data_IF_844831716815
#
_entry.id   IF_844831716815
#
_cell.length_a   1.000
_cell.length_b   1.000
_cell.length_c   1.000
_cell.angle_alpha   90.00
_cell.angle_beta   90.00
_cell.angle_gamma   90.00
#
_symmetry.space_group_name_H-M   'P 1'
#
loop_
_entity.id
_entity.type
_entity.pdbx_description
1 polymer ?
#
# COMPACT_ATOMS: atom_id res chain seq x y z
N UNK A 1 -26.55 -9.16 -14.83
CA UNK A 1 -25.34 -9.37 -14.39
C UNK A 1 -25.36 -9.60 -13.10
N UNK A 2 -25.17 -10.47 -12.05
CA UNK A 2 -25.61 -10.49 -10.17
C UNK A 2 -23.97 -10.92 -10.18
N UNK A 3 -22.73 -9.33 -10.01
CA UNK A 3 -21.76 -9.21 -9.46
C UNK A 3 -22.03 -9.79 -7.91
N UNK A 4 -21.21 -11.19 -7.74
CA UNK A 4 -20.91 -11.97 -6.81
C UNK A 4 -20.54 -11.37 -5.57
N UNK A 5 -21.34 -11.02 -4.70
CA UNK A 5 -21.29 -10.11 -3.48
C UNK A 5 -20.14 -10.54 -2.44
N UNK A 6 -19.76 -11.67 -2.51
CA UNK A 6 -19.16 -12.66 -2.04
C UNK A 6 -17.44 -11.27 -1.60
N UNK A 7 -17.21 -11.39 -0.59
CA UNK A 7 -16.21 -10.53 0.35
C UNK A 7 -15.35 -10.94 -0.44
N UNK A 8 -13.48 -10.44 -1.00
CA UNK A 8 -12.48 -10.39 -1.14
C UNK A 8 -12.12 -11.49 -0.21
N UNK A 9 -11.12 -12.59 0.33
CA UNK A 9 -10.40 -12.92 1.06
C UNK A 9 -9.18 -13.27 0.32
N UNK A 10 -7.76 -12.67 1.18
CA UNK A 10 -6.35 -13.12 0.76
C UNK A 10 -5.87 -13.23 2.65
N UNK A 11 -5.42 -14.18 1.91
CA UNK A 11 -4.19 -15.34 3.56
C UNK A 11 -4.91 -14.86 4.86
N UNK A 12 -6.48 -15.27 4.33
CA UNK A 12 -7.20 -15.27 5.90
C UNK A 12 -8.22 -13.76 6.20
N UNK A 13 -7.45 -12.90 5.60
CA UNK A 13 -7.84 -11.29 5.62
C UNK A 13 -8.88 -11.01 4.92
N UNK A 14 -10.58 -10.36 5.55
CA UNK A 14 -11.47 -10.33 4.70
C UNK A 14 -11.56 -8.62 4.12
N UNK A 15 -11.74 -8.26 2.16
CA UNK A 15 -11.88 -7.17 2.00
C UNK A 15 -13.31 -6.76 0.85
N UNK A 16 -14.08 -6.37 1.69
CA UNK A 16 -15.20 -5.23 1.41
C UNK A 16 -14.51 -5.52 -0.46
N UNK A 17 -13.70 -4.35 -0.68
CA UNK A 17 -13.73 -3.74 -1.94
C UNK A 17 -12.47 -4.64 -2.84
N UNK A 18 -12.99 -4.96 -4.23
CA UNK A 18 -12.16 -6.04 -4.82
C UNK A 18 -11.13 -4.90 -5.86
N UNK A 19 -11.11 -3.76 -5.56
CA UNK A 19 -9.98 -2.86 -6.34
C UNK A 19 -9.04 -2.07 -4.91
N UNK A 20 -7.70 -2.43 -5.69
CA UNK A 20 -6.46 -1.73 -4.75
C UNK A 20 -6.03 -0.53 -6.00
N UNK A 21 -6.15 0.00 -5.18
CA UNK A 21 -5.19 1.39 -5.86
C UNK A 21 -3.63 1.28 -5.36
N UNK A 22 -3.09 2.49 -6.51
CA UNK A 22 -1.57 2.69 -5.83
C UNK A 22 -1.55 4.11 -5.63
N UNK A 23 -0.27 4.89 -5.21
CA UNK A 23 -0.34 5.92 -4.58
C UNK A 23 0.34 7.07 -5.45
N UNK A 24 1.40 6.24 -6.62
CA UNK A 24 2.15 7.17 -7.58
C UNK A 24 2.49 7.97 -8.18
N UNK A 25 0.86 8.41 -8.25
CA UNK A 25 0.71 9.34 -10.06
C UNK A 25 -0.65 10.16 -9.70
N UNK A 26 -0.88 10.78 -8.56
CA UNK A 26 -1.78 11.86 -7.82
C UNK A 26 -0.48 13.21 -7.83
N UNK A 27 -1.44 14.13 -8.47
CA UNK A 27 -0.91 15.52 -8.16
C UNK A 27 -0.47 15.72 -7.22
N UNK A 28 -0.92 15.94 -6.49
CA UNK A 28 -1.23 16.06 -5.03
C UNK A 28 -1.51 14.83 -4.06
N UNK A 29 -1.99 15.35 -2.40
CA UNK A 29 -2.64 14.60 -1.77
C UNK A 29 -3.64 14.67 -1.25
N UNK A 30 -4.50 15.79 -1.44
CA UNK A 30 -5.54 16.37 -1.45
C UNK A 30 -6.15 15.15 -2.73
N UNK A 31 -5.72 15.39 -3.82
CA UNK A 31 -6.45 14.18 -4.91
C UNK A 31 -6.36 12.99 -4.69
N UNK A 32 -5.65 11.99 -3.56
CA UNK A 32 -5.12 11.32 -3.16
C UNK A 32 -6.00 11.07 -2.47
N UNK A 33 -6.03 11.83 -1.56
CA UNK A 33 -7.35 11.02 -0.74
C UNK A 33 -8.80 11.25 -0.79
N UNK A 34 -8.80 12.38 -2.19
CA UNK A 34 -10.07 12.22 -2.43
C UNK A 34 -10.68 10.63 -3.49
N UNK A 35 -9.59 10.87 -4.29
CA UNK A 35 -9.73 9.49 -4.96
C UNK A 35 -9.72 7.60 -3.94
N UNK A 36 -8.99 7.89 -3.04
CA UNK A 36 -9.52 6.67 -1.91
C UNK A 36 -10.34 6.98 -1.29
N UNK A 37 -10.90 7.68 -0.97
CA UNK A 37 -12.16 8.12 -0.18
C UNK A 37 -13.70 7.63 -1.52
N UNK A 38 -14.08 8.20 -2.51
CA UNK A 38 -14.74 7.78 -3.64
C UNK A 38 -14.12 6.34 -3.82
N UNK A 39 -12.93 5.91 -4.08
CA UNK A 39 -12.99 4.31 -4.81
C UNK A 39 -13.04 3.38 -3.66
N UNK A 40 -13.77 3.69 -2.22
CA UNK A 40 -14.14 3.18 -1.09
C UNK A 40 -12.92 1.66 -1.43
N UNK A 41 -11.71 1.70 -1.85
CA UNK A 41 -10.67 0.71 -1.76
C UNK A 41 -10.20 0.16 -0.60
N UNK A 42 -10.14 -0.98 -0.37
CA UNK A 42 -9.57 -1.12 1.33
C UNK A 42 -7.87 -1.76 1.00
N UNK A 43 -7.72 -1.72 0.27
CA UNK A 43 -6.08 -2.35 -0.54
C UNK A 43 -4.97 -0.73 -0.90
N UNK A 44 -4.04 -0.20 -0.62
CA UNK A 44 -3.48 0.39 -1.22
C UNK A 44 -1.93 -0.14 -1.49
N UNK A 45 -1.38 -0.06 -2.56
CA UNK A 45 0.03 -0.56 -2.86
C UNK A 45 0.77 0.98 -2.63
N UNK A 46 2.20 0.49 -2.19
CA UNK A 46 2.77 1.72 -1.62
C UNK A 46 4.31 1.50 -2.09
N UNK A 47 5.18 2.20 -2.87
CA UNK A 47 6.33 1.55 -3.17
C UNK A 47 7.23 1.96 -1.73
N UNK A 48 7.70 1.32 -0.82
CA UNK A 48 8.69 1.45 0.47
C UNK A 48 8.99 2.55 0.31
N UNK A 49 10.24 2.91 -0.88
CA UNK A 49 10.83 4.66 -0.62
C UNK A 49 9.83 5.65 -0.41
N UNK A 50 9.17 5.95 -1.09
CA UNK A 50 8.06 6.64 0.05
C UNK A 50 7.28 6.94 0.60
N UNK A 51 7.56 6.13 1.30
CA UNK A 51 6.60 5.99 2.77
C UNK A 51 7.43 6.53 3.78
N UNK A 52 8.28 7.24 3.38
CA UNK A 52 9.41 8.23 4.62
C UNK A 52 8.47 9.35 5.02
N UNK A 53 8.31 9.95 6.22
CA UNK A 53 7.54 10.58 6.98
C UNK A 53 8.89 11.90 6.60
N UNK A 54 8.67 12.98 5.83
CA UNK A 54 9.31 14.00 5.48
C UNK A 54 10.09 14.53 6.52
N UNK A 55 10.93 15.48 6.33
CA UNK A 55 11.87 16.53 6.89
C UNK A 55 10.43 17.91 7.03
N UNK A 56 10.78 18.77 8.12
CA UNK A 56 10.08 19.57 8.51
C UNK A 56 9.04 20.67 7.62
N UNK A 57 8.08 20.25 7.47
CA UNK A 57 6.95 21.60 6.38
C UNK A 57 6.56 20.38 5.69
N UNK A 58 6.88 18.95 5.52
CA UNK A 58 6.33 18.14 4.27
C UNK A 58 4.98 17.44 4.70
N UNK A 59 3.86 16.91 4.41
CA UNK A 59 3.37 15.98 4.93
C UNK A 59 4.06 14.78 4.15
N UNK A 60 4.00 13.67 4.84
CA UNK A 60 4.44 12.16 4.30
C UNK A 60 3.34 11.16 3.92
N UNK A 61 3.63 10.63 3.05
CA UNK A 61 2.77 9.07 2.78
C UNK A 61 1.96 9.13 3.88
N UNK A 62 2.77 8.51 4.69
CA UNK A 62 2.42 7.88 6.27
C UNK A 62 1.21 8.67 6.91
N UNK A 63 1.42 10.17 7.01
CA UNK A 63 0.47 10.68 7.40
C UNK A 63 -0.86 11.12 7.04
N UNK A 64 -1.04 10.97 5.01
CA UNK A 64 -2.03 11.60 4.33
C UNK A 64 -2.63 10.49 4.12
N UNK A 65 -2.47 9.39 4.96
CA UNK A 65 -3.92 7.85 4.49
C UNK A 65 -3.92 7.47 5.98
N UNK A 66 -5.40 7.31 6.04
CA UNK A 66 -5.96 6.76 7.38
C UNK A 66 -5.56 5.32 7.21
N UNK A 67 -4.74 4.39 7.98
CA UNK A 67 -4.43 3.19 8.08
C UNK A 67 -4.82 2.14 8.95
N UNK A 68 -5.82 2.54 9.61
CA UNK A 68 -6.76 2.30 10.36
C UNK A 68 -8.27 1.29 9.75
N UNK A 69 -8.11 2.37 8.42
CA UNK A 69 -9.22 1.58 7.53
C UNK A 69 -8.50 1.11 6.12
N UNK A 70 -7.31 1.36 5.85
CA UNK A 70 -6.51 0.86 4.61
C UNK A 70 -5.60 -0.10 4.97
N UNK A 71 -5.73 -0.74 4.46
CA UNK A 71 -4.80 -1.81 4.08
C UNK A 71 -3.62 -1.70 3.33
N UNK A 72 -2.18 -1.94 4.16
CA UNK A 72 -0.70 -1.46 2.89
C UNK A 72 -0.62 -2.61 2.47
N UNK A 73 -0.42 -2.64 1.32
CA UNK A 73 0.24 -3.17 0.30
C UNK A 73 1.80 -2.85 0.07
N UNK A 74 2.75 -2.91 0.85
CA UNK A 74 3.99 -2.93 0.02
C UNK A 74 4.42 -3.53 -1.00
N UNK A 75 5.27 -2.99 -1.60
CA UNK A 75 5.38 -2.95 -3.09
C UNK A 75 7.06 -2.80 -3.15
N UNK A 76 7.71 -4.41 -3.87
CA UNK A 76 9.20 -3.87 -4.58
C UNK A 76 9.78 -3.13 -5.62
N UNK A 77 8.77 -2.08 -6.26
CA UNK A 77 8.75 -1.21 -6.95
C UNK A 77 10.12 -0.61 -7.44
N UNK A 78 10.68 -1.21 -8.47
CA UNK A 78 12.53 -0.42 -8.86
C UNK A 78 13.12 -1.60 -8.52
N UNK A 79 13.13 -2.69 -7.56
CA UNK A 79 14.42 -3.64 -7.75
C UNK A 79 14.03 -4.42 -8.81
N UNK A 80 15.67 -4.40 -8.96
CA UNK A 80 16.02 -5.36 -10.40
C UNK A 80 16.46 -7.00 -10.23
N UNK A 81 17.07 -7.02 -8.94
CA UNK A 81 17.15 -8.47 -8.27
C UNK A 81 16.26 -8.79 -7.35
N UNK A 82 16.52 -10.42 -7.04
CA UNK A 82 15.83 -11.00 -5.57
C UNK A 82 15.84 -10.71 -4.59
N UNK A 83 17.28 -10.50 -4.75
CA UNK A 83 17.97 -10.14 -3.45
C UNK A 83 17.50 -8.65 -2.46
N UNK A 84 17.37 -8.04 -3.48
CA UNK A 84 17.01 -6.56 -3.56
C UNK A 84 15.34 -6.14 -2.84
N UNK A 85 14.67 -7.23 -3.97
CA UNK A 85 13.03 -7.46 -3.27
C UNK A 85 13.22 -7.65 -2.29
N UNK A 86 13.52 -9.13 -1.80
CA UNK A 86 13.51 -9.48 -0.19
C UNK A 86 13.99 -8.23 0.67
N UNK A 87 14.82 -7.35 0.30
CA UNK A 87 15.44 -6.42 1.87
C UNK A 87 14.23 -5.06 1.66
N UNK A 88 13.61 -5.11 0.62
CA UNK A 88 12.81 -3.88 0.16
C UNK A 88 11.21 -4.60 0.63
N UNK A 89 11.05 -5.95 0.68
CA UNK A 89 9.84 -6.60 1.05
C UNK A 89 10.01 -6.36 2.79
N UNK A 90 11.24 -7.29 3.54
CA UNK A 90 11.21 -6.95 4.71
C UNK A 90 11.39 -5.29 5.53
N UNK A 91 11.57 -4.60 4.95
CA UNK A 91 11.00 -3.04 5.34
C UNK A 91 10.15 -2.86 5.26
N UNK A 92 9.53 -3.06 4.02
CA UNK A 92 7.66 -2.36 3.84
C UNK A 92 6.97 -3.36 4.87
N UNK A 93 7.07 -4.80 5.13
CA UNK A 93 6.80 -5.34 6.50
C UNK A 93 7.10 -4.37 7.80
N UNK A 94 8.07 -3.63 8.24
CA UNK A 94 8.52 -3.12 9.56
C UNK A 94 7.54 -2.30 9.45
N UNK A 95 7.65 -1.31 8.17
CA UNK A 95 6.49 0.32 8.07
C UNK A 95 5.21 -0.27 8.44
N UNK A 96 5.08 -1.30 7.89
CA UNK A 96 3.24 -1.43 7.90
C UNK A 96 3.39 -2.03 9.60
N UNK A 97 3.76 -2.16 10.21
CA UNK A 97 4.25 -2.36 11.47
C UNK A 97 3.99 -1.03 12.82
N UNK A 98 4.59 -0.09 12.14
CA UNK A 98 4.49 1.13 12.59
C UNK A 98 4.01 1.95 12.12
N UNK A 99 2.55 1.70 11.26
CA UNK A 99 1.28 1.82 10.90
C UNK A 99 0.08 1.45 11.56
N UNK A 100 0.49 0.37 12.65
CA UNK A 100 -0.42 -0.35 13.58
C UNK A 100 -1.08 -1.97 12.74
N UNK A 101 0.25 -2.39 11.78
CA UNK A 101 -0.63 -3.04 11.08
C UNK A 101 0.36 -4.34 11.64
N UNK A 102 0.04 -4.85 12.91
CA UNK A 102 1.42 -5.78 13.40
C UNK A 102 1.15 -7.10 12.66
N UNK A 103 0.74 -7.50 11.95
CA UNK A 103 -0.09 -8.69 11.68
C UNK A 103 0.19 -9.10 9.54
N UNK A 104 0.53 -7.38 9.04
CA UNK A 104 0.80 -7.58 7.85
C UNK A 104 2.04 -7.67 7.46
N UNK A 105 1.81 -9.49 6.44
CA UNK A 105 2.67 -10.12 5.66
C UNK A 105 2.97 -9.95 4.51
N UNK A 106 1.81 -8.96 3.63
CA UNK A 106 1.47 -9.06 2.56
C UNK A 106 2.98 -8.13 2.07
N UNK A 107 3.51 -8.79 0.73
CA UNK A 107 4.00 -7.89 -0.39
C UNK A 107 3.05 -7.96 -2.14
N UNK A 108 3.41 -6.89 -2.87
CA UNK A 108 3.68 -7.19 -3.55
C UNK A 108 4.53 -6.81 -4.81
N UNK A 109 5.45 -8.17 -4.70
CA UNK A 109 6.82 -8.52 -5.56
C UNK A 109 6.28 -7.77 -6.97
N UNK A 110 7.67 -7.05 -7.22
CA UNK A 110 7.86 -6.60 -8.26
C UNK A 110 9.25 -6.72 -8.85
N UNK A 111 9.92 -6.85 -9.50
CA UNK A 111 11.15 -7.82 -9.81
C UNK A 111 11.27 -7.03 -11.20
N UNK A 112 11.82 -6.05 -11.87
CA UNK A 112 11.72 -5.80 -13.73
C UNK A 112 13.40 -5.51 -13.72
N UNK A 113 13.80 -6.64 -13.95
CA UNK A 113 15.66 -6.93 -14.42
C UNK A 113 15.47 -5.96 -15.77
N UNK A 114 16.85 -5.30 -16.04
CA UNK A 114 17.37 -4.33 -16.78
C UNK A 114 17.30 -5.35 -18.03
#
# INVERSE_FOLDING_TARGET
>A
MLLDNNPLVIAGRTFRSRLMTGTGKYRNFDEMRAAIAESECDIITVAVRRVQTQAPGHEGLAEAIDWTKIWMLPNTAGCQTAEDAIRVARLGREMAKLLGQEDNNFVKLEVIPA
#
